data_IF_951894110145
#
_entry.id   IF_951894110145
#
_cell.length_a   1.000
_cell.length_b   1.000
_cell.length_c   1.000
_cell.angle_alpha   90.00
_cell.angle_beta   90.00
_cell.angle_gamma   90.00
#
_symmetry.space_group_name_H-M   'P 1'
#
loop_
_entity.id
_entity.type
_entity.pdbx_description
1 polymer ?
#
# COMPACT_ATOMS: atom_id res chain seq x y z
N UNK A 1 -36.66 5.06 -29.01
CA UNK A 1 -36.17 3.76 -28.41
C UNK A 1 -36.35 3.97 -26.58
N UNK A 2 -37.08 3.11 -25.95
CA UNK A 2 -37.25 3.08 -24.34
C UNK A 2 -36.28 1.83 -23.91
N UNK A 3 -35.46 2.08 -22.80
CA UNK A 3 -34.78 0.58 -22.65
C UNK A 3 -35.72 0.18 -21.32
N UNK A 4 -35.62 -1.22 -21.86
CA UNK A 4 -36.41 -1.86 -20.13
C UNK A 4 -35.35 -2.11 -18.80
N UNK A 5 -36.35 -1.78 -18.41
CA UNK A 5 -35.59 -2.24 -17.15
C UNK A 5 -34.29 -2.75 -16.28
N UNK A 6 -34.40 -3.85 -17.19
CA UNK A 6 -33.44 -5.26 -17.08
C UNK A 6 -31.65 -4.62 -17.51
N UNK A 7 -32.06 -3.90 -18.80
CA UNK A 7 -31.26 -2.92 -19.75
C UNK A 7 -30.68 -2.08 -18.87
N UNK A 8 -31.19 -1.08 -18.23
CA UNK A 8 -30.59 0.21 -17.45
C UNK A 8 -30.30 -0.87 -16.31
N UNK A 9 -30.59 -1.70 -15.42
CA UNK A 9 -29.53 -3.05 -14.03
C UNK A 9 -27.93 -3.48 -15.19
N UNK A 10 -28.23 -3.73 -16.47
CA UNK A 10 -27.14 -4.20 -16.74
C UNK A 10 -25.97 -3.24 -17.26
N UNK A 11 -26.83 -2.22 -17.72
CA UNK A 11 -25.81 -0.61 -18.27
C UNK A 11 -24.69 -0.34 -16.71
N UNK A 12 -26.22 -0.27 -15.59
CA UNK A 12 -25.73 0.20 -14.62
C UNK A 12 -24.77 -0.63 -13.79
N UNK A 13 -24.66 -1.79 -14.01
CA UNK A 13 -23.70 -2.97 -13.59
C UNK A 13 -22.38 -2.85 -14.06
N UNK A 14 -22.30 -2.44 -15.41
CA UNK A 14 -20.96 -2.79 -16.33
C UNK A 14 -20.65 -1.34 -15.75
N UNK A 15 -21.33 -0.42 -15.72
CA UNK A 15 -20.69 1.06 -14.88
C UNK A 15 -20.10 0.65 -13.99
N UNK A 16 -20.44 -0.01 -12.66
CA UNK A 16 -19.72 -0.56 -11.35
C UNK A 16 -18.26 -1.30 -12.03
N UNK A 17 -19.12 -2.29 -12.86
CA UNK A 17 -17.66 -2.74 -12.91
C UNK A 17 -16.28 -2.23 -13.70
N UNK A 18 -16.73 -1.54 -14.83
CA UNK A 18 -15.81 -0.61 -15.11
C UNK A 18 -15.12 0.21 -13.91
N UNK A 19 -15.73 1.23 -13.27
CA UNK A 19 -15.73 1.81 -11.91
C UNK A 19 -15.09 0.97 -10.78
N UNK A 20 -15.19 -0.54 -10.38
CA UNK A 20 -14.42 -0.98 -9.98
C UNK A 20 -12.49 -1.48 -10.49
N UNK A 21 -12.56 -2.04 -12.02
CA UNK A 21 -11.32 -1.63 -12.86
C UNK A 21 -10.16 -0.78 -12.51
N UNK A 22 -11.04 0.46 -12.49
CA UNK A 22 -10.72 1.61 -12.84
C UNK A 22 -10.16 1.89 -10.94
N UNK A 23 -10.52 1.84 -10.25
CA UNK A 23 -9.97 2.60 -8.72
C UNK A 23 -8.93 1.04 -8.32
N UNK A 24 -8.90 -0.40 -8.80
CA UNK A 24 -8.13 -1.22 -9.01
C UNK A 24 -7.32 -0.57 -9.58
N UNK A 25 -6.73 0.12 -11.13
CA UNK A 25 -6.06 0.39 -11.74
C UNK A 25 -5.23 1.48 -11.03
N UNK A 26 -6.04 2.81 -10.78
CA UNK A 26 -5.51 4.10 -10.67
C UNK A 26 -4.92 4.34 -9.41
N UNK A 27 -5.27 3.57 -8.31
CA UNK A 27 -5.44 3.79 -6.59
C UNK A 27 -4.86 2.65 -6.28
N UNK A 28 -5.63 1.93 -5.80
CA UNK A 28 -5.32 1.04 -5.10
C UNK A 28 -3.98 0.24 -5.58
N UNK A 29 -3.48 -0.35 -6.87
CA UNK A 29 -2.38 -0.81 -7.60
C UNK A 29 -0.98 0.07 -6.87
N UNK A 30 -0.80 1.25 -7.45
CA UNK A 30 -0.34 2.67 -7.49
C UNK A 30 0.05 2.57 -5.58
N UNK A 31 -1.18 2.60 -5.01
CA UNK A 31 -0.85 2.72 -3.41
C UNK A 31 0.43 1.40 -2.90
N UNK A 32 -0.53 0.66 -3.15
CA UNK A 32 0.00 -1.19 -3.07
C UNK A 32 1.60 -1.07 -2.96
N UNK A 33 2.02 -0.39 -4.39
CA UNK A 33 3.43 -0.07 -4.97
C UNK A 33 4.19 0.85 -4.41
N UNK A 34 3.42 1.85 -4.09
CA UNK A 34 4.12 2.64 -3.34
C UNK A 34 4.63 2.63 -1.64
N UNK A 35 3.24 2.05 -1.17
CA UNK A 35 3.90 1.26 0.52
C UNK A 35 5.12 -0.14 0.39
N UNK A 36 5.03 -0.70 -0.34
CA UNK A 36 6.09 -1.65 -0.83
C UNK A 36 7.33 -0.90 -0.91
N UNK A 37 7.74 0.01 -1.41
CA UNK A 37 8.75 0.55 -1.53
C UNK A 37 8.99 1.41 -0.36
N UNK A 38 8.42 1.95 0.24
CA UNK A 38 8.84 2.63 1.32
C UNK A 38 8.83 1.83 2.29
N UNK A 39 8.89 0.57 2.53
CA UNK A 39 8.51 -0.76 3.62
C UNK A 39 10.38 -0.98 2.90
N UNK A 40 10.68 -1.25 1.98
CA UNK A 40 11.75 -1.96 1.46
C UNK A 40 12.93 -0.76 2.09
N UNK A 41 12.41 0.49 1.58
CA UNK A 41 13.94 1.19 2.00
C UNK A 41 13.66 1.93 3.60
N UNK A 42 12.81 1.59 4.12
CA UNK A 42 12.82 1.08 5.61
C UNK A 42 13.70 0.30 6.19
N UNK A 43 13.30 -0.91 5.58
CA UNK A 43 14.49 -2.37 5.61
C UNK A 43 16.02 -2.17 5.46
N UNK A 44 15.84 -1.45 4.33
CA UNK A 44 17.90 -0.79 4.33
C UNK A 44 18.01 -0.07 5.22
N UNK A 45 17.20 0.51 5.64
CA UNK A 45 17.72 1.60 7.08
C UNK A 45 17.70 1.25 8.07
N UNK A 46 16.72 -0.07 8.46
CA UNK A 46 17.38 -0.85 9.46
C UNK A 46 18.48 -1.39 9.50
N UNK A 47 18.64 -2.39 8.75
CA UNK A 47 20.48 -2.92 8.01
C UNK A 47 21.06 -2.09 8.19
N UNK A 48 21.21 -0.54 7.59
CA UNK A 48 22.11 0.32 7.65
C UNK A 48 22.81 1.03 9.17
N UNK A 49 21.07 0.56 9.87
CA UNK A 49 21.51 1.22 11.34
C UNK A 49 22.33 0.51 12.10
N UNK A 50 21.89 -1.54 11.72
CA UNK A 50 22.70 -1.99 12.72
C UNK A 50 23.94 -2.06 12.23
N UNK A 51 24.45 -1.91 11.25
CA UNK A 51 25.74 -1.95 10.52
C UNK A 51 26.97 -1.07 10.57
N UNK A 52 26.24 0.32 10.92
CA UNK A 52 27.02 1.66 11.89
C UNK A 52 26.89 1.19 13.18
N UNK A 53 26.12 0.85 13.98
CA UNK A 53 25.81 0.62 15.33
C UNK A 53 27.36 -0.17 15.87
N UNK A 54 27.42 -1.43 14.56
CA UNK A 54 28.72 -2.14 15.21
C UNK A 54 29.77 -1.28 14.95
N UNK A 55 29.94 -0.58 13.50
CA UNK A 55 30.98 0.11 13.44
C UNK A 55 31.77 0.99 14.35
N UNK A 56 30.93 1.44 14.45
CA UNK A 56 30.79 2.29 16.34
C UNK A 56 30.88 1.96 16.90
N UNK A 57 30.56 0.80 17.41
CA UNK A 57 30.77 0.31 18.25
C UNK A 57 32.47 -0.22 18.65
N UNK A 58 32.97 -1.10 17.43
CA UNK A 58 34.37 -1.44 16.80
C UNK A 58 35.13 -0.26 16.91
N UNK A 59 34.84 0.96 16.76
CA UNK A 59 35.82 2.16 16.48
C UNK A 59 35.78 2.47 18.31
N UNK A 60 34.87 2.97 19.08
CA UNK A 60 34.82 3.24 20.34
C UNK A 60 35.84 1.67 20.96
N UNK A 61 35.90 0.37 20.90
CA UNK A 61 36.25 -0.03 21.69
C UNK A 61 37.80 -0.27 21.44
N UNK A 62 37.62 0.00 20.00
CA UNK A 62 39.52 0.36 19.92
C UNK A 62 40.47 1.80 19.96
N UNK A 63 39.50 2.54 20.62
CA UNK A 63 39.81 3.85 20.76
C UNK A 63 40.05 3.84 22.40
N UNK A 64 39.49 3.07 23.02
CA UNK A 64 39.70 2.30 24.78
C UNK A 64 40.74 1.42 24.66
N UNK A 65 41.32 0.93 23.66
CA UNK A 65 42.05 -0.13 23.90
C UNK A 65 43.49 0.32 23.44
N UNK A 66 43.07 1.17 22.65
CA UNK A 66 44.25 2.37 22.45
C UNK A 66 44.83 3.39 23.51
N UNK A 67 43.75 3.61 24.81
CA UNK A 67 43.80 4.87 25.68
C UNK A 67 43.86 6.06 25.29
N UNK A 68 43.16 6.07 23.94
CA UNK A 68 42.89 7.37 23.27
C UNK A 68 42.18 8.43 24.32
N UNK A 69 42.71 9.53 23.86
CA UNK A 69 42.26 10.31 24.36
C UNK A 69 40.37 11.05 24.78
N UNK A 70 40.38 10.73 26.22
CA UNK A 70 38.74 11.05 26.38
C UNK A 70 37.94 11.83 25.57
N UNK A 71 37.94 12.92 25.36
CA UNK A 71 37.42 13.93 24.47
C UNK A 71 37.32 13.19 23.11
N UNK A 72 38.16 12.40 21.97
CA UNK A 72 38.12 11.71 21.27
C UNK A 72 37.40 10.62 20.97
N UNK A 73 36.77 9.76 22.45
CA UNK A 73 35.86 9.10 22.80
C UNK A 73 34.75 9.66 23.16
N UNK A 74 34.51 10.72 23.10
CA UNK A 74 33.54 11.27 23.67
C UNK A 74 32.95 12.28 22.76
N UNK A 75 33.94 12.40 21.37
CA UNK A 75 33.74 12.94 20.41
C UNK A 75 32.54 11.67 19.24
N UNK A 76 33.51 10.40 19.46
CA UNK A 76 32.97 9.95 18.76
C UNK A 76 30.96 8.87 19.17
N UNK A 77 31.51 9.01 20.54
CA UNK A 77 30.18 8.58 20.99
C UNK A 77 28.82 9.88 20.75
N UNK A 78 29.20 11.36 20.25
CA UNK A 78 28.16 12.23 20.33
C UNK A 78 28.13 12.13 19.00
N UNK A 79 28.77 11.72 17.78
CA UNK A 79 28.76 11.74 16.26
C UNK A 79 27.95 9.97 16.46
N UNK A 80 27.98 9.61 16.54
CA UNK A 80 27.15 7.63 16.83
C UNK A 80 25.35 8.42 17.18
N UNK A 81 25.46 8.66 18.37
CA UNK A 81 24.20 9.34 18.70
C UNK A 81 23.53 10.18 18.01
N UNK A 82 23.93 11.25 17.77
CA UNK A 82 23.50 12.42 16.70
C UNK A 82 22.78 11.76 15.09
N UNK A 83 24.23 10.76 14.45
CA UNK A 83 23.48 10.19 13.36
C UNK A 83 22.42 9.26 13.88
N UNK A 84 22.14 8.38 15.04
CA UNK A 84 21.23 7.67 15.01
C UNK A 84 19.78 8.00 15.52
N UNK A 85 19.95 9.29 16.39
CA UNK A 85 18.70 10.29 16.26
C UNK A 85 17.99 10.52 15.13
N UNK A 86 19.02 10.99 13.85
CA UNK A 86 18.16 10.95 13.14
C UNK A 86 17.30 10.01 12.36
N UNK A 87 18.04 8.59 12.47
CA UNK A 87 17.30 7.34 11.72
C UNK A 87 16.14 6.80 13.05
N UNK A 88 16.35 7.61 13.94
CA UNK A 88 15.10 6.88 14.99
C UNK A 88 13.76 7.98 14.41
N UNK A 89 14.02 9.50 14.14
CA UNK A 89 13.11 10.23 13.71
C UNK A 89 12.23 9.75 12.25
N UNK A 90 13.48 9.42 11.15
CA UNK A 90 12.64 8.80 9.76
C UNK A 90 11.68 7.82 10.38
N UNK A 91 12.29 6.72 11.04
CA UNK A 91 11.41 5.26 11.38
C UNK A 91 10.45 5.93 11.75
N UNK A 92 9.96 6.93 13.00
CA UNK A 92 8.72 7.35 13.34
C UNK A 92 8.36 7.87 12.22
N UNK A 93 8.20 8.99 10.90
CA UNK A 93 7.92 8.90 9.92
C UNK A 93 7.32 8.47 8.99
N UNK A 94 8.20 7.39 9.06
CA UNK A 94 7.69 6.08 8.16
C UNK A 94 6.39 5.45 8.61
N UNK A 95 6.43 5.37 10.04
CA UNK A 95 5.64 4.34 10.48
C UNK A 95 4.10 4.98 10.58
N UNK A 96 4.29 6.43 11.26
CA UNK A 96 2.45 7.07 10.43
C UNK A 96 2.40 7.27 8.98
N UNK A 97 3.50 7.01 8.17
CA UNK A 97 3.00 7.09 7.02
C UNK A 97 2.42 5.52 6.63
N UNK A 98 2.79 4.74 6.88
CA UNK A 98 2.43 3.42 6.49
C UNK A 98 1.05 3.01 6.81
N UNK A 99 1.16 3.33 8.34
CA UNK A 99 -0.28 3.11 9.43
C UNK A 99 -1.59 3.57 8.58
N UNK A 100 -1.04 5.16 7.79
CA UNK A 100 -2.46 6.00 7.21
C UNK A 100 -2.28 5.52 5.76
N UNK A 101 -1.47 4.95 4.74
CA UNK A 101 -2.01 4.54 3.97
C UNK A 101 -2.12 3.29 3.71
N UNK A 102 -2.16 2.27 4.85
CA UNK A 102 -2.60 0.79 4.74
C UNK A 102 -4.09 0.59 5.00
N UNK A 103 -4.66 1.51 6.11
CA UNK A 103 -5.77 2.04 6.15
C UNK A 103 -6.61 2.68 5.53
N UNK A 104 -6.31 3.45 4.00
CA UNK A 104 -7.05 4.05 3.06
C UNK A 104 -6.48 2.51 2.05
N UNK A 105 -5.67 1.87 1.88
CA UNK A 105 -5.93 1.33 1.38
C UNK A 105 -7.05 0.02 1.88
N UNK A 106 -7.12 -0.15 2.64
CA UNK A 106 -8.76 -0.97 3.07
C UNK A 106 -9.47 -0.84 2.72
N UNK A 107 -9.76 0.57 3.31
CA UNK A 107 -11.01 1.75 2.47
C UNK A 107 -11.30 0.92 1.05
N UNK A 108 -10.00 1.56 0.18
CA UNK A 108 -10.60 1.43 -1.48
C UNK A 108 -10.91 -0.18 -1.71
N UNK A 109 -9.92 -0.99 -0.86
CA UNK A 109 -10.46 -2.47 -1.60
C UNK A 109 -11.51 -3.34 -1.16
N UNK A 110 -12.20 -2.38 -0.28
CA UNK A 110 -13.48 -2.77 0.42
C UNK A 110 -14.49 -2.20 -1.07
N UNK A 111 -14.02 -0.79 -1.20
CA UNK A 111 -14.79 -0.03 -2.29
C UNK A 111 -14.99 -0.86 -3.92
N UNK A 112 -13.96 -1.23 -3.71
CA UNK A 112 -13.49 -2.16 -5.64
C UNK A 112 -14.10 -3.49 -5.08
N UNK A 113 -14.04 -4.21 -4.33
CA UNK A 113 -15.15 -5.47 -3.76
C UNK A 113 -16.21 -5.28 -3.90
N UNK A 114 -17.07 -4.01 -3.29
CA UNK A 114 -18.75 -3.91 -3.16
C UNK A 114 -18.86 -3.47 -4.89
N UNK A 115 -18.22 -3.06 -5.59
CA UNK A 115 -18.69 -2.39 -6.87
C UNK A 115 -18.05 -3.49 -7.48
N UNK A 116 -17.32 -4.11 -7.70
CA UNK A 116 -17.24 -5.36 -8.17
C UNK A 116 -19.06 -6.52 -7.88
N UNK A 117 -18.76 -6.75 -6.51
CA UNK A 117 -19.75 -7.79 -6.50
C UNK A 117 -21.07 -7.16 -6.89
N UNK A 118 -21.40 -5.91 -6.61
CA UNK A 118 -22.93 -5.40 -7.10
C UNK A 118 -23.48 -5.38 -8.48
N UNK A 119 -21.66 -4.80 -9.34
CA UNK A 119 -22.05 -4.86 -10.72
C UNK A 119 -21.91 -6.26 -11.34
N UNK A 120 -21.16 -7.36 -11.24
CA UNK A 120 -21.45 -8.38 -11.36
C UNK A 120 -22.30 -8.98 -11.34
N UNK A 121 -23.47 -8.49 -10.47
CA UNK A 121 -24.93 -9.32 -10.31
C UNK A 121 -25.70 -8.56 -10.81
N UNK A 122 -25.95 -7.32 -11.34
CA UNK A 122 -26.43 -5.97 -11.94
C UNK A 122 -26.18 -6.68 -13.44
N UNK A 123 -24.84 -6.86 -13.90
CA UNK A 123 -24.79 -6.92 -14.94
C UNK A 123 -25.43 -8.40 -15.71
N UNK A 124 -25.05 -9.38 -14.38
CA UNK A 124 -25.39 -10.81 -15.02
C UNK A 124 -26.80 -11.15 -15.40
N UNK A 125 -27.39 -10.81 -14.16
CA UNK A 125 -29.00 -10.52 -13.99
C UNK A 125 -29.49 -9.98 -15.48
N UNK A 126 -28.87 -9.05 -15.69
CA UNK A 126 -29.71 -7.90 -16.55
C UNK A 126 -29.74 -9.31 -18.27
N UNK A 127 -28.32 -9.46 -18.39
CA UNK A 127 -28.42 -10.02 -19.35
C UNK A 127 -28.81 -12.00 -19.51
N UNK A 128 -29.35 -12.04 -18.33
CA UNK A 128 -30.02 -13.52 -18.22
C UNK A 128 -31.27 -13.36 -18.62
N UNK A 129 -31.74 -11.86 -18.24
CA UNK A 129 -33.31 -11.83 -18.58
C UNK A 129 -33.34 -11.42 -20.26
N UNK A 130 -32.37 -10.87 -20.60
CA UNK A 130 -32.43 -10.57 -21.93
C UNK A 130 -32.49 -11.66 -22.70
N UNK A 131 -31.70 -13.06 -22.37
CA UNK A 131 -31.40 -14.28 -22.99
C UNK A 131 -32.96 -15.12 -22.78
N UNK A 132 -33.71 -14.54 -21.54
CA UNK A 132 -34.67 -15.23 -21.29
C UNK A 132 -35.70 -15.02 -21.99
N UNK A 133 -36.09 -13.57 -22.40
CA UNK A 133 -36.84 -12.74 -23.42
C UNK A 133 -36.51 -13.11 -25.23
N UNK A 134 -35.55 -13.37 -24.85
CA UNK A 134 -34.88 -14.04 -26.85
C UNK A 134 -35.26 -15.69 -26.91
N UNK A 135 -35.61 -16.15 -25.60
CA UNK A 135 -35.75 -17.68 -25.78
C UNK A 135 -37.25 -17.67 -25.99
N UNK A 136 -37.54 -17.09 -25.06
CA UNK A 136 -39.61 -16.75 -25.13
C UNK A 136 -40.04 -16.10 -26.56
N UNK A 137 -39.28 -15.30 -27.13
CA UNK A 137 -40.01 -15.01 -28.40
C UNK A 137 -39.24 -15.66 -29.34
N UNK A 138 -38.19 -17.01 -29.74
CA UNK A 138 -38.64 -17.54 -30.73
C UNK A 138 -38.84 -19.09 -30.63
N UNK A 139 -39.86 -18.89 -29.27
CA UNK A 139 -40.77 -20.22 -29.19
C UNK A 139 -40.25 -21.37 -28.14
N UNK A 140 -39.44 -21.31 -27.83
CA UNK A 140 -38.71 -22.10 -27.12
C UNK A 140 -38.97 -22.53 -25.56
#
# INVERSE_FOLDING_TARGET
MRLKIHQLGELFGILLLLSSTAMQLFYLEPMKRQIEWQLAAFTAQQNAQVQLRESFTNQITLLQQMNAAPDVIAGTEARRDEIFAKYRNSDADISDYMLENERVEGYLEIVVIVLFGLGSLLAGLGRTFDMMAARKAAGE
#
